data_IF_265884377798
#
_entry.id   IF_265884377798
#
_cell.length_a   1.000
_cell.length_b   1.000
_cell.length_c   1.000
_cell.angle_alpha   90.00
_cell.angle_beta   90.00
_cell.angle_gamma   90.00
#
_symmetry.space_group_name_H-M   'P 1'
#
loop_
_entity.id
_entity.type
_entity.pdbx_description
1 polymer ?
#
# COMPACT_ATOMS: atom_id res chain seq x y z
N UNK A 1 -6.72 7.11 6.75
CA UNK A 1 -6.40 8.10 6.03
C UNK A 1 -5.75 9.12 6.59
N UNK A 2 -6.35 9.73 7.45
CA UNK A 2 -5.14 10.94 8.79
C UNK A 2 -4.16 11.07 8.77
N UNK A 3 -4.11 9.40 9.23
CA UNK A 3 -2.75 9.79 10.07
C UNK A 3 -1.94 8.75 8.55
N UNK A 4 -2.29 8.10 7.42
CA UNK A 4 -1.05 7.98 6.61
C UNK A 4 -0.88 9.27 5.87
N UNK A 5 -1.62 10.14 5.89
CA UNK A 5 -1.13 11.79 4.95
C UNK A 5 -0.28 12.18 5.81
N UNK A 6 -0.03 12.06 6.99
CA UNK A 6 0.55 12.76 8.00
C UNK A 6 2.26 11.57 8.09
N UNK A 7 2.31 10.85 7.46
CA UNK A 7 3.25 9.40 7.43
C UNK A 7 4.45 10.40 6.17
N UNK A 8 5.86 10.36 6.41
CA UNK A 8 6.81 10.83 5.65
C UNK A 8 7.03 9.30 4.53
N UNK A 9 7.33 9.85 3.15
CA UNK A 9 7.56 8.97 2.41
C UNK A 9 8.59 7.51 2.37
N UNK A 10 9.30 7.84 3.45
CA UNK A 10 10.32 7.00 4.43
C UNK A 10 9.61 6.24 5.36
N UNK A 11 8.66 6.80 6.54
CA UNK A 11 7.55 6.33 7.00
C UNK A 11 6.38 5.27 6.61
N UNK A 12 6.01 5.47 5.49
CA UNK A 12 5.50 5.27 4.66
C UNK A 12 5.84 3.71 4.15
N UNK A 13 7.18 3.90 3.41
CA UNK A 13 7.80 3.17 2.65
C UNK A 13 8.85 1.74 3.65
N UNK A 14 8.33 2.72 4.80
CA UNK A 14 8.99 1.53 5.90
C UNK A 14 7.79 0.29 6.26
N UNK A 15 6.72 1.20 6.83
CA UNK A 15 5.32 -0.01 6.97
C UNK A 15 4.98 -0.55 5.64
N UNK A 16 4.58 -0.25 4.60
CA UNK A 16 4.49 -0.93 3.29
C UNK A 16 5.98 -2.22 2.95
N UNK A 17 6.72 -2.07 3.27
CA UNK A 17 7.86 -3.09 3.23
C UNK A 17 7.68 -3.88 4.36
N UNK A 18 7.64 -3.23 5.81
CA UNK A 18 7.16 -4.60 6.37
C UNK A 18 6.05 -5.42 5.87
N UNK A 19 4.85 -5.09 5.82
CA UNK A 19 3.84 -5.72 5.23
C UNK A 19 3.98 -6.49 4.14
N UNK A 20 4.78 -5.98 3.46
CA UNK A 20 4.83 -7.26 2.18
C UNK A 20 5.90 -8.05 2.44
N UNK A 21 6.61 -8.06 3.51
CA UNK A 21 7.94 -8.59 4.22
C UNK A 21 6.98 -9.97 4.68
N UNK A 22 6.44 -9.49 5.84
CA UNK A 22 5.55 -10.58 6.55
C UNK A 22 4.12 -11.32 5.53
N UNK A 23 3.66 -10.66 4.26
CA UNK A 23 3.05 -11.14 3.74
C UNK A 23 3.73 -12.50 2.82
N UNK A 24 4.73 -12.57 2.37
CA UNK A 24 5.93 -12.91 1.87
C UNK A 24 6.25 -14.34 2.43
N UNK A 25 5.62 -13.95 4.47
CA UNK A 25 6.38 -14.67 4.97
C UNK A 25 7.55 -14.95 5.57
N UNK A 26 8.10 -13.95 4.99
CA UNK A 26 9.34 -13.61 5.88
C UNK A 26 9.83 -12.71 7.48
N UNK A 27 10.30 -13.23 8.37
CA UNK A 27 10.12 -13.36 9.43
C UNK A 27 11.17 -12.21 10.41
N UNK A 28 11.64 -10.97 11.10
CA UNK A 28 12.10 -9.83 11.47
C UNK A 28 12.83 -10.84 12.69
N UNK A 29 14.45 -10.70 12.76
CA UNK A 29 15.01 -10.86 13.77
C UNK A 29 14.99 -10.07 14.78
N UNK A 30 14.28 -10.13 16.00
CA UNK A 30 14.28 -9.32 16.84
C UNK A 30 13.48 -8.05 16.13
N UNK A 31 13.46 -6.48 16.62
CA UNK A 31 12.85 -5.11 16.55
C UNK A 31 13.35 -4.51 15.34
N UNK A 32 14.77 -4.78 15.05
CA UNK A 32 15.68 -3.71 14.00
C UNK A 32 16.27 -5.02 13.44
N UNK A 33 16.56 -5.96 13.22
CA UNK A 33 17.66 -6.85 12.30
C UNK A 33 17.25 -7.28 11.38
N UNK A 34 18.02 -7.90 10.72
CA UNK A 34 17.52 -8.54 9.30
C UNK A 34 16.23 -9.47 8.99
N UNK A 35 15.49 -9.09 7.84
CA UNK A 35 14.82 -10.12 7.50
C UNK A 35 14.97 -11.68 7.17
N UNK A 36 14.63 -12.91 7.39
CA UNK A 36 14.79 -14.03 6.97
C UNK A 36 13.56 -14.27 6.18
N UNK A 37 14.06 -15.00 5.16
CA UNK A 37 13.35 -15.50 4.01
C UNK A 37 13.04 -16.85 4.62
N UNK A 38 11.81 -17.17 3.66
CA UNK A 38 11.09 -18.74 4.25
C UNK A 38 12.53 -19.64 3.79
N UNK A 39 13.35 -19.32 3.00
CA UNK A 39 14.26 -20.21 2.48
C UNK A 39 15.38 -20.74 3.50
N UNK A 40 15.44 -19.79 4.63
CA UNK A 40 16.28 -19.69 5.75
C UNK A 40 16.91 -18.38 5.19
N UNK A 41 17.60 -18.13 3.96
CA UNK A 41 18.80 -16.91 3.62
C UNK A 41 18.27 -15.79 4.12
N UNK A 42 19.07 -14.72 4.65
CA UNK A 42 19.29 -13.16 4.93
C UNK A 42 18.58 -12.03 3.76
N UNK A 43 17.81 -11.30 4.41
CA UNK A 43 17.92 -10.34 3.24
C UNK A 43 18.76 -9.11 3.40
N UNK A 44 19.35 -8.97 2.62
CA UNK A 44 20.64 -7.72 2.13
C UNK A 44 19.78 -6.20 2.26
N UNK A 45 18.67 -6.38 2.27
CA UNK A 45 17.61 -5.10 1.79
C UNK A 45 17.01 -3.94 3.22
N UNK A 46 17.57 -3.07 2.41
CA UNK A 46 17.34 -1.70 2.94
C UNK A 46 15.40 -2.00 2.54
N UNK A 47 14.83 -0.85 3.04
CA UNK A 47 13.16 -0.85 2.69
C UNK A 47 12.99 -0.16 1.53
N UNK A 48 12.19 -0.42 0.87
CA UNK A 48 11.89 -0.43 -0.87
C UNK A 48 10.83 1.08 -0.67
N UNK A 49 11.64 1.71 -1.83
CA UNK A 49 10.96 2.95 -2.25
C UNK A 49 10.07 3.10 -3.26
N UNK A 50 8.49 2.70 -2.48
CA UNK A 50 7.50 2.54 -3.16
C UNK A 50 7.05 3.70 -3.64
N UNK A 51 7.55 5.01 -3.22
CA UNK A 51 7.06 6.30 -3.64
C UNK A 51 7.56 6.53 -4.81
N UNK A 52 7.90 5.55 -5.88
CA UNK A 52 8.68 5.84 -7.14
C UNK A 52 7.98 5.32 -8.00
N UNK A 53 8.00 5.91 -9.32
CA UNK A 53 6.72 5.16 -10.18
C UNK A 53 6.85 3.55 -10.23
N UNK A 54 8.14 2.78 -10.71
CA UNK A 54 8.03 1.54 -10.54
C UNK A 54 7.66 0.52 -9.57
N UNK A 55 8.23 0.73 -8.43
CA UNK A 55 7.86 0.19 -7.21
C UNK A 55 6.34 0.74 -6.96
N UNK A 56 6.17 1.72 -7.18
CA UNK A 56 4.27 2.04 -6.45
C UNK A 56 3.34 1.65 -7.90
N UNK A 57 3.74 0.31 -8.82
CA UNK A 57 2.95 -0.31 -9.57
C UNK A 57 3.22 -1.70 -9.42
N UNK A 58 4.47 -1.93 -8.92
CA UNK A 58 4.56 -3.34 -8.35
C UNK A 58 3.15 -3.37 -7.36
N UNK A 59 3.37 -2.44 -6.31
CA UNK A 59 2.79 -2.88 -4.62
C UNK A 59 0.86 -2.34 -5.48
N UNK A 60 0.73 -1.31 -6.21
CA UNK A 60 -0.50 -1.42 -6.98
C UNK A 60 -1.30 -2.95 -7.50
N UNK A 61 -0.06 -3.40 -8.41
CA UNK A 61 -0.57 -4.82 -8.69
C UNK A 61 -0.83 -5.97 -7.89
N UNK A 62 0.42 -6.09 -6.58
CA UNK A 62 -0.14 -7.12 -5.45
C UNK A 62 -1.22 -6.56 -4.87
N UNK A 63 -1.65 -5.35 -4.33
CA UNK A 63 -3.08 -4.86 -4.02
C UNK A 63 -4.07 -5.40 -4.74
N UNK A 64 -4.22 -4.85 -6.23
CA UNK A 64 -5.02 -5.43 -7.14
C UNK A 64 -5.39 -7.28 -7.00
N UNK A 65 -4.84 -7.61 -6.80
CA UNK A 65 -4.27 -8.88 -6.71
C UNK A 65 -5.21 -9.79 -5.42
N UNK A 66 -5.20 -9.05 -4.54
CA UNK A 66 -5.66 -9.34 -3.19
C UNK A 66 -7.12 -8.97 -3.09
N UNK A 67 -7.64 -7.54 -3.59
CA UNK A 67 -8.98 -7.40 -3.54
C UNK A 67 -8.91 -5.72 -4.47
N UNK A 68 -9.13 -5.97 -5.62
CA UNK A 68 -9.48 -4.96 -6.86
C UNK A 68 -10.50 -4.02 -6.21
N UNK A 69 -11.24 -4.41 -5.50
CA UNK A 69 -12.49 -3.55 -5.36
C UNK A 69 -12.10 -2.58 -4.49
N UNK A 70 -12.00 -2.69 -3.46
CA UNK A 70 -11.27 -2.18 -1.76
C UNK A 70 -9.88 -1.46 -2.39
N UNK A 71 -9.24 -1.87 -3.19
CA UNK A 71 -8.28 -1.11 -3.64
C UNK A 71 -8.51 -0.02 -4.09
N UNK A 72 -9.09 0.32 -5.48
CA UNK A 72 -9.65 1.42 -6.15
C UNK A 72 -10.96 2.07 -5.34
N UNK A 73 -11.48 1.85 -4.19
CA UNK A 73 -12.24 2.77 -3.03
C UNK A 73 -11.23 3.02 -2.36
N UNK A 74 -10.25 2.75 -2.25
CA UNK A 74 -9.16 3.79 -1.08
C UNK A 74 -8.29 4.57 -2.61
N UNK A 75 -7.94 4.01 -3.56
CA UNK A 75 -7.24 5.05 -4.77
C UNK A 75 -8.11 6.55 -5.03
N UNK A 76 -9.52 5.85 -5.10
CA UNK A 76 -10.19 7.20 -5.42
C UNK A 76 -10.14 8.23 -3.95
N UNK A 77 -10.34 7.52 -3.09
CA UNK A 77 -10.57 7.88 -1.64
C UNK A 77 -9.18 8.88 -1.36
N UNK A 78 -7.85 8.54 -1.81
CA UNK A 78 -6.87 9.58 -2.21
C UNK A 78 -6.80 10.19 -3.02
N UNK A 79 -6.49 9.75 -4.36
CA UNK A 79 -6.11 10.57 -5.71
C UNK A 79 -7.34 11.30 -5.83
N UNK A 80 -8.31 11.48 -6.08
CA UNK A 80 -9.71 12.35 -5.77
C UNK A 80 -9.87 12.88 -5.18
N UNK A 81 -10.20 14.48 -5.14
CA UNK A 81 -10.93 15.37 -4.36
C UNK A 81 -12.29 15.02 -4.17
N UNK A 82 -12.41 15.10 -2.19
CA UNK A 82 -13.75 14.77 -1.86
C UNK A 82 -14.70 15.81 -2.46
N UNK A 83 -14.65 16.92 -3.22
CA UNK A 83 -15.84 17.40 -3.61
C UNK A 83 -16.57 16.62 -4.88
N UNK A 84 -15.81 15.47 -5.31
CA UNK A 84 -16.49 14.36 -6.62
C UNK A 84 -16.05 13.05 -6.32
N UNK A 85 -16.70 13.10 -5.11
CA UNK A 85 -16.65 11.45 -4.34
C UNK A 85 -18.23 11.56 -4.09
N UNK A 86 -18.48 10.72 -5.24
CA UNK A 86 -20.31 10.81 -5.37
C UNK A 86 -20.87 9.83 -4.53
N UNK A 87 -19.84 8.85 -4.24
CA UNK A 87 -19.96 7.06 -3.23
C UNK A 87 -20.93 6.41 -3.58
N UNK A 88 -21.04 6.70 -5.47
CA UNK A 88 -21.99 5.75 -6.42
C UNK A 88 -21.16 4.57 -6.45
N UNK A 89 -21.44 3.41 -6.64
CA UNK A 89 -20.90 2.31 -7.64
C UNK A 89 -20.42 2.60 -8.65
N UNK A 90 -20.59 3.08 -9.32
CA UNK A 90 -20.05 3.64 -10.88
C UNK A 90 -19.04 5.14 -10.80
N UNK A 91 -17.88 4.75 -11.35
CA UNK A 91 -17.00 5.56 -11.38
C UNK A 91 -17.36 6.69 -12.63
N UNK A 92 -16.96 8.04 -13.00
CA UNK A 92 -17.22 8.68 -14.08
C UNK A 92 -16.00 8.49 -14.87
N UNK A 93 -15.74 9.09 -16.26
CA UNK A 93 -14.63 9.16 -17.03
C UNK A 93 -13.78 9.99 -16.41
N UNK A 94 -14.29 11.06 -15.52
CA UNK A 94 -13.08 12.13 -15.12
C UNK A 94 -12.61 11.51 -14.20
N UNK A 95 -13.18 11.08 -12.96
CA UNK A 95 -12.63 10.13 -11.58
C UNK A 95 -11.73 9.34 -12.37
N UNK A 96 -12.27 8.48 -13.44
CA UNK A 96 -11.47 7.58 -13.87
C UNK A 96 -9.99 7.92 -14.24
N UNK A 97 -9.54 8.92 -14.96
CA UNK A 97 -9.13 9.67 -15.46
C UNK A 97 -7.57 10.11 -14.36
N UNK A 98 -8.55 10.55 -13.58
CA UNK A 98 -8.00 10.82 -11.93
C UNK A 98 -7.30 10.32 -11.30
N UNK A 99 -7.66 8.55 -10.93
CA UNK A 99 -7.03 7.80 -10.48
C UNK A 99 -5.97 7.27 -11.31
N UNK A 100 -5.79 6.97 -12.19
CA UNK A 100 -5.01 6.45 -13.65
C UNK A 100 -3.73 7.40 -13.28
N UNK A 101 -4.11 8.50 -13.42
CA UNK A 101 -2.83 9.76 -13.22
C UNK A 101 -2.67 9.99 -11.88
N UNK A 102 -2.99 9.12 -10.65
CA UNK A 102 -2.45 8.91 -9.41
C UNK A 102 -1.13 8.98 -9.49
N UNK A 103 -0.69 9.94 -8.62
CA UNK A 103 1.17 9.73 -8.45
C UNK A 103 1.76 7.98 -7.71
N UNK A 104 2.77 8.59 -7.53
CA UNK A 104 3.30 6.83 -6.83
C UNK A 104 3.41 6.77 -5.51
N UNK A 105 3.00 7.93 -4.40
CA UNK A 105 2.41 8.13 -3.21
C UNK A 105 1.14 8.26 -3.06
N UNK A 106 0.36 8.13 -4.36
CA UNK A 106 -1.13 7.74 -3.59
C UNK A 106 -1.43 6.65 -3.84
N UNK A 107 -1.02 5.94 -5.20
CA UNK A 107 -0.84 4.46 -5.40
C UNK A 107 -0.39 3.68 -4.13
N UNK A 108 0.60 3.93 -3.52
CA UNK A 108 1.20 2.82 -2.10
C UNK A 108 0.76 3.77 -0.86
N UNK A 109 -0.34 4.91 -0.62
CA UNK A 109 -1.37 4.99 0.21
C UNK A 109 -2.34 4.33 0.16
N UNK A 110 -2.90 4.11 -0.86
CA UNK A 110 -3.92 3.46 -1.49
C UNK A 110 -3.69 2.03 -1.16
N UNK A 111 -2.22 1.07 -1.57
CA UNK A 111 -2.09 -0.58 -0.88
C UNK A 111 -2.21 -0.40 0.35
N UNK A 112 -1.11 0.63 1.06
CA UNK A 112 -0.94 1.07 2.72
C UNK A 112 -2.21 0.76 3.24
N UNK A 113 -3.37 1.26 3.45
CA UNK A 113 -5.06 1.38 3.72
C UNK A 113 -5.41 -0.09 3.45
N UNK A 114 -5.19 -0.70 2.33
CA UNK A 114 -5.89 -2.27 2.17
C UNK A 114 -4.75 -3.35 3.19
N UNK A 115 -3.39 -2.67 2.72
CA UNK A 115 -3.17 -4.23 3.80
C UNK A 115 -2.94 -3.79 5.72
N UNK A 116 -3.28 -2.79 5.39
CA UNK A 116 -3.22 -2.55 7.04
C UNK A 116 -4.87 -2.80 7.30
N UNK A 117 -5.92 -2.88 6.66
CA UNK A 117 -7.00 -3.37 7.18
C UNK A 117 -7.07 -4.97 6.98
N UNK A 118 -6.10 -5.74 6.00
CA UNK A 118 -6.36 -7.00 6.77
C UNK A 118 -4.93 -7.41 7.82
N UNK A 119 -4.69 -7.16 8.36
CA UNK A 119 -4.16 -7.17 9.66
C UNK A 119 -4.92 -7.00 11.16
N UNK A 120 -6.29 -6.72 11.01
CA UNK A 120 -6.66 -6.75 11.75
C UNK A 120 -8.10 -7.25 12.61
N UNK A 121 -7.61 -8.72 12.40
CA UNK A 121 -7.89 -9.88 12.20
C UNK A 121 -6.74 -10.63 13.03
N UNK A 122 -6.31 -10.62 14.17
CA UNK A 122 -6.12 -11.90 15.29
C UNK A 122 -5.65 -11.16 16.14
N UNK A 123 -6.85 -9.92 17.17
CA UNK A 123 -6.52 -9.86 18.29
C UNK A 123 -7.99 -10.42 19.24
N UNK A 124 -8.21 -11.74 19.48
CA UNK A 124 -9.08 -12.59 20.36
C UNK A 124 -7.93 -12.68 21.59
#
# INVERSE_FOLDING_TARGET
MLKIKKMTDQQLNNELSRMEMHRLGWKLVGDTGPWIKPDGSYSSGRYRDYCTELASLEIQREAINIDAEQYMRNLEKVAVHPAHHKGEDLISYEVAAWMANASPRERAEAAYTLFNTGLDVDHE
#
